data_IF_485432977118
#
_entry.id   IF_485432977118
#
_cell.length_a   1.000
_cell.length_b   1.000
_cell.length_c   1.000
_cell.angle_alpha   90.00
_cell.angle_beta   90.00
_cell.angle_gamma   90.00
#
_symmetry.space_group_name_H-M   'P 1'
#
loop_
_entity.id
_entity.type
_entity.pdbx_description
1 polymer ?
#
# COMPACT_ATOMS: atom_id res chain seq x y z
N UNK A 1 -62.41 26.95 12.66
CA UNK A 1 -61.92 26.30 10.57
C UNK A 1 -61.43 25.15 11.27
N UNK A 2 -61.25 24.32 11.26
CA UNK A 2 -60.57 22.96 11.51
C UNK A 2 -59.48 22.66 10.85
N UNK A 3 -58.25 22.56 11.04
CA UNK A 3 -57.14 22.54 10.02
C UNK A 3 -57.37 20.68 9.73
N UNK A 4 -57.20 20.77 8.38
CA UNK A 4 -57.15 19.17 8.05
C UNK A 4 -55.83 18.44 7.97
N UNK A 5 -56.10 17.48 8.59
CA UNK A 5 -55.22 16.06 9.16
C UNK A 5 -54.43 15.76 7.70
N UNK A 6 -54.68 16.02 6.64
CA UNK A 6 -54.25 15.72 5.28
C UNK A 6 -52.58 16.51 4.90
N UNK A 7 -52.95 17.88 5.77
CA UNK A 7 -51.44 18.64 5.41
C UNK A 7 -50.34 18.19 5.79
N UNK A 8 -50.37 17.50 7.20
CA UNK A 8 -49.39 17.25 7.85
C UNK A 8 -48.36 15.75 7.97
N UNK A 9 -48.98 15.42 7.01
CA UNK A 9 -48.51 13.87 6.43
C UNK A 9 -47.49 14.04 4.97
N UNK A 10 -47.73 15.59 4.17
CA UNK A 10 -46.70 15.11 3.36
C UNK A 10 -45.61 15.46 3.67
N UNK A 11 -45.34 16.29 4.63
CA UNK A 11 -44.35 16.95 5.57
C UNK A 11 -43.04 16.36 6.20
N UNK A 12 -43.39 14.74 5.68
CA UNK A 12 -42.75 13.73 6.56
C UNK A 12 -41.82 13.12 5.23
N UNK A 13 -42.30 13.03 4.13
CA UNK A 13 -41.35 12.40 3.09
C UNK A 13 -40.74 12.54 2.72
N UNK A 14 -40.32 14.62 2.92
CA UNK A 14 -39.10 15.37 2.80
C UNK A 14 -37.95 15.33 3.62
N UNK A 15 -38.12 13.98 4.44
CA UNK A 15 -37.01 13.99 5.56
C UNK A 15 -36.05 12.99 4.75
N UNK A 16 -34.53 13.54 4.52
CA UNK A 16 -33.87 12.86 4.41
C UNK A 16 -33.10 12.13 3.31
N UNK A 17 -33.02 12.64 2.18
CA UNK A 17 -31.95 12.69 1.15
C UNK A 17 -30.71 13.22 1.85
N UNK A 18 -29.82 12.71 2.77
CA UNK A 18 -28.50 13.10 2.98
C UNK A 18 -27.80 12.97 1.52
N UNK A 19 -27.31 14.43 1.52
CA UNK A 19 -26.44 14.50 0.41
C UNK A 19 -25.79 13.09 0.30
N UNK A 20 -25.65 12.28 -1.05
CA UNK A 20 -25.04 10.88 -1.05
C UNK A 20 -23.79 12.03 -1.59
N UNK A 21 -22.63 11.58 -0.18
CA UNK A 21 -21.09 11.95 -0.27
C UNK A 21 -21.20 11.50 -1.91
N UNK A 22 -20.57 12.43 -2.62
CA UNK A 22 -19.44 12.07 -3.63
C UNK A 22 -18.17 11.13 -3.56
N UNK A 23 -18.53 10.02 -3.12
CA UNK A 23 -17.32 9.12 -3.13
C UNK A 23 -16.19 9.94 -3.48
N UNK A 24 -14.76 9.60 -3.21
CA UNK A 24 -13.56 10.37 -4.14
C UNK A 24 -13.63 8.90 -4.94
N UNK A 25 -13.54 9.22 -6.28
CA UNK A 25 -13.64 8.59 -7.37
C UNK A 25 -11.86 8.10 -7.10
N UNK A 26 -11.48 6.88 -7.54
CA UNK A 26 -10.34 6.78 -7.49
C UNK A 26 -10.17 5.99 -8.75
N UNK A 27 -8.45 5.86 -9.24
CA UNK A 27 -8.31 5.28 -10.48
C UNK A 27 -6.88 4.76 -10.15
N UNK A 28 -7.04 3.50 -10.45
CA UNK A 28 -5.12 2.22 -10.56
C UNK A 28 -4.47 3.06 -11.80
N UNK A 29 -3.47 3.89 -11.66
CA UNK A 29 -2.93 3.85 -12.69
C UNK A 29 -2.20 3.05 -13.30
N UNK A 30 -2.08 3.02 -14.88
CA UNK A 30 -1.32 1.91 -15.61
C UNK A 30 0.23 1.32 -15.45
N UNK A 31 0.63 0.42 -14.66
CA UNK A 31 2.32 0.08 -14.50
C UNK A 31 3.57 0.91 -15.49
N UNK A 32 2.71 1.59 -16.84
CA UNK A 32 3.76 2.53 -17.40
C UNK A 32 3.72 3.91 -17.99
N UNK A 33 3.01 4.43 -17.14
CA UNK A 33 2.63 5.84 -16.59
C UNK A 33 3.85 6.38 -15.78
N UNK A 34 4.13 7.46 -15.70
CA UNK A 34 5.42 7.98 -14.73
C UNK A 34 5.35 7.22 -13.27
N UNK A 35 6.41 6.92 -12.75
CA UNK A 35 6.32 6.34 -11.19
C UNK A 35 7.41 7.88 -10.50
N UNK A 36 7.17 7.68 -9.16
CA UNK A 36 8.01 8.25 -8.31
C UNK A 36 8.53 7.66 -7.60
N UNK A 37 8.48 6.42 -7.28
CA UNK A 37 9.32 5.48 -6.65
C UNK A 37 8.88 4.33 -7.39
N UNK A 38 9.94 2.83 -6.72
CA UNK A 38 9.62 1.85 -7.32
C UNK A 38 10.15 1.40 -6.16
N UNK A 39 9.06 0.16 -5.09
CA UNK A 39 9.24 -0.71 -3.86
C UNK A 39 9.50 -2.21 -4.01
N UNK A 40 10.84 -2.39 -3.30
CA UNK A 40 11.51 -3.76 -3.55
C UNK A 40 11.37 -4.28 -2.23
N UNK A 41 11.59 -5.28 -1.74
CA UNK A 41 11.59 -5.99 -0.50
C UNK A 41 13.34 -6.90 -0.47
N UNK A 42 14.15 -6.57 0.80
CA UNK A 42 15.43 -6.92 0.63
C UNK A 42 15.05 -8.05 2.16
N UNK A 43 15.94 -9.28 2.18
CA UNK A 43 15.30 -10.45 3.04
C UNK A 43 16.92 -10.89 3.51
N UNK A 44 17.98 -10.10 3.30
CA UNK A 44 19.33 -10.73 3.68
C UNK A 44 19.75 -12.20 2.94
N UNK A 45 18.59 -12.81 2.13
CA UNK A 45 19.33 -13.96 1.66
C UNK A 45 20.41 -13.26 0.01
N UNK A 46 21.18 -14.85 -0.43
CA UNK A 46 21.80 -14.90 -1.29
C UNK A 46 20.86 -14.45 -2.80
N UNK A 47 19.79 -14.58 -3.18
CA UNK A 47 18.97 -13.74 -4.48
C UNK A 47 18.76 -12.59 -4.16
N UNK A 48 19.05 -11.59 -3.50
CA UNK A 48 19.10 -10.34 -2.75
C UNK A 48 20.11 -9.39 -3.86
N UNK A 49 21.22 -10.47 -3.81
CA UNK A 49 22.50 -10.05 -5.18
C UNK A 49 21.82 -10.05 -6.63
N UNK A 50 20.65 -10.39 -7.24
CA UNK A 50 19.70 -10.41 -8.23
C UNK A 50 19.29 -9.06 -7.93
N UNK A 51 19.07 -8.42 -7.10
CA UNK A 51 17.86 -7.18 -6.58
C UNK A 51 18.83 -5.90 -6.88
N UNK A 52 20.25 -6.68 -6.78
CA UNK A 52 20.95 -5.67 -6.69
C UNK A 52 21.60 -4.68 -7.87
N UNK A 53 21.37 -6.01 -9.41
CA UNK A 53 21.36 -5.72 -10.44
C UNK A 53 20.14 -5.40 -11.46
N UNK A 54 19.47 -5.11 -10.49
CA UNK A 54 17.98 -4.44 -10.91
C UNK A 54 18.18 -3.70 -10.51
N UNK A 55 18.10 -2.76 -9.43
CA UNK A 55 18.62 -1.30 -9.24
C UNK A 55 19.85 -0.94 -9.72
N UNK A 56 20.95 -1.35 -10.21
CA UNK A 56 21.95 -0.59 -10.77
C UNK A 56 21.36 -0.59 -12.09
N UNK A 57 20.62 -1.17 -12.92
CA UNK A 57 19.95 -1.38 -14.30
C UNK A 57 18.61 -0.21 -14.30
N UNK A 58 18.59 -0.28 -12.99
CA UNK A 58 17.51 1.35 -13.20
C UNK A 58 18.04 2.68 -13.41
N UNK A 59 17.00 3.36 -14.40
CA UNK A 59 17.44 4.40 -14.81
C UNK A 59 17.68 5.37 -13.24
N UNK A 60 19.06 6.04 -13.76
CA UNK A 60 19.61 7.09 -12.74
C UNK A 60 18.49 7.87 -11.61
N UNK A 61 17.35 8.44 -12.78
CA UNK A 61 16.30 9.15 -11.91
C UNK A 61 15.44 8.41 -11.38
N UNK A 62 14.93 7.13 -11.17
CA UNK A 62 14.20 6.49 -10.75
C UNK A 62 14.52 6.59 -8.86
N UNK A 63 14.03 6.53 -8.34
CA UNK A 63 13.99 6.49 -6.83
C UNK A 63 13.52 5.18 -6.35
N UNK A 64 14.45 4.31 -5.64
CA UNK A 64 14.24 3.48 -5.10
C UNK A 64 13.88 3.18 -3.51
N UNK A 65 12.59 2.61 -2.80
CA UNK A 65 12.25 2.18 -1.18
C UNK A 65 12.61 1.01 -1.59
N UNK A 66 13.59 0.73 -0.55
CA UNK A 66 14.07 -0.73 -0.20
C UNK A 66 13.18 -0.93 0.91
N UNK A 67 12.11 -1.73 1.15
CA UNK A 67 11.73 -2.72 2.44
C UNK A 67 12.68 -3.81 3.28
N UNK A 68 12.83 -3.54 4.69
CA UNK A 68 13.29 -4.53 5.27
C UNK A 68 12.92 -4.83 6.46
N UNK A 69 12.85 -6.31 6.72
CA UNK A 69 12.47 -6.86 8.45
C UNK A 69 12.68 -6.00 9.32
N UNK A 70 14.22 -5.22 9.77
CA UNK A 70 15.07 -5.11 11.19
C UNK A 70 15.45 -4.15 10.18
N UNK A 71 16.00 -2.86 11.63
CA UNK A 71 16.74 -1.77 11.36
C UNK A 71 18.25 -2.38 10.68
N UNK A 72 18.90 -4.06 11.39
CA UNK A 72 20.20 -4.73 11.01
C UNK A 72 20.13 -5.03 9.52
N UNK A 73 18.71 -5.13 8.65
CA UNK A 73 18.97 -5.50 7.17
C UNK A 73 19.08 -4.25 6.75
N UNK A 74 18.26 -3.16 7.17
CA UNK A 74 18.71 -2.06 6.63
C UNK A 74 19.69 -1.57 7.04
N UNK A 75 19.98 -1.64 7.41
CA UNK A 75 21.80 -0.97 7.56
C UNK A 75 22.70 -2.27 6.96
N UNK A 76 22.55 -3.28 6.93
CA UNK A 76 23.99 -4.00 5.49
C UNK A 76 23.13 -4.12 4.16
N UNK A 77 21.93 -3.62 4.11
CA UNK A 77 21.39 -3.42 2.40
C UNK A 77 22.16 -1.87 2.14
N UNK A 78 21.93 -1.26 3.09
CA UNK A 78 22.79 -0.05 2.91
C UNK A 78 24.42 0.33 3.00
N UNK A 79 24.80 -0.75 3.52
CA UNK A 79 25.98 -0.95 3.62
C UNK A 79 26.90 -1.31 2.25
N UNK A 80 26.22 -2.50 2.05
CA UNK A 80 26.27 -3.16 0.60
C UNK A 80 26.02 -2.33 -0.64
N UNK A 81 24.55 -1.27 -0.92
CA UNK A 81 24.51 -0.15 -1.92
C UNK A 81 25.33 0.83 -1.82
N UNK A 82 25.95 0.87 -0.46
CA UNK A 82 27.37 1.93 -0.80
C UNK A 82 28.49 1.39 -1.61
N UNK A 83 28.91 0.25 -1.12
CA UNK A 83 29.70 -0.62 -2.10
C UNK A 83 29.85 -0.78 -3.29
N UNK A 84 28.41 -0.81 -3.61
CA UNK A 84 28.53 -0.96 -5.10
C UNK A 84 28.09 0.42 -5.60
N UNK A 85 28.38 1.29 -4.88
CA UNK A 85 28.60 2.88 -5.30
C UNK A 85 26.68 3.57 -5.67
N UNK A 86 25.79 2.82 -5.48
CA UNK A 86 24.42 3.26 -5.53
C UNK A 86 24.55 4.42 -3.97
N UNK A 87 24.13 6.03 -5.34
CA UNK A 87 24.14 7.23 -4.67
C UNK A 87 22.75 7.48 -3.87
N UNK A 88 22.90 7.96 -2.49
CA UNK A 88 22.35 8.01 -1.52
C UNK A 88 21.08 8.77 -1.44
N UNK A 89 21.02 9.54 -2.36
CA UNK A 89 20.00 10.42 -2.67
C UNK A 89 18.99 9.64 -3.77
N UNK A 90 19.36 8.35 -4.31
CA UNK A 90 18.55 7.34 -5.13
C UNK A 90 17.78 6.39 -4.25
N UNK A 91 17.89 6.25 -3.37
CA UNK A 91 17.07 5.01 -2.37
C UNK A 91 16.82 5.68 -0.92
N UNK A 92 15.92 5.08 -0.63
CA UNK A 92 15.30 4.56 1.41
C UNK A 92 15.13 3.86 1.50
N UNK A 93 15.40 3.36 2.90
CA UNK A 93 15.25 2.17 3.63
C UNK A 93 13.71 2.27 4.14
N UNK A 94 13.05 1.14 4.58
CA UNK A 94 11.51 1.22 5.21
C UNK A 94 11.70 -0.20 6.33
N UNK A 95 11.22 0.31 7.31
CA UNK A 95 11.63 -1.06 8.27
C UNK A 95 10.08 -1.30 8.63
N UNK A 96 9.64 -2.60 8.41
CA UNK A 96 8.06 -2.70 8.26
C UNK A 96 7.86 -3.90 9.78
N UNK A 97 8.97 -4.21 10.55
CA UNK A 97 9.49 -4.69 12.17
C UNK A 97 8.29 -6.13 12.02
N UNK A 98 7.12 -6.40 11.39
CA UNK A 98 6.79 -8.12 10.50
C UNK A 98 8.00 -8.45 9.88
N UNK A 99 8.25 -9.89 10.23
CA UNK A 99 9.21 -10.48 8.80
C UNK A 99 8.05 -10.76 7.48
N UNK A 100 8.69 -10.04 7.04
CA UNK A 100 8.25 -9.93 5.38
C UNK A 100 8.55 -11.13 4.77
N UNK A 101 8.17 -12.21 5.30
CA UNK A 101 8.31 -13.28 4.77
C UNK A 101 8.38 -13.47 2.88
N UNK A 102 8.80 -13.47 2.52
CA UNK A 102 9.11 -13.55 0.83
C UNK A 102 9.42 -12.40 0.42
N UNK A 103 9.92 -11.86 -0.84
CA UNK A 103 10.12 -10.73 -1.58
C UNK A 103 9.04 -10.59 -2.24
N UNK A 104 7.67 -10.48 -1.84
CA UNK A 104 6.55 -10.33 -2.85
C UNK A 104 6.25 -8.82 -2.28
N UNK A 105 7.08 -7.84 -1.98
CA UNK A 105 6.10 -6.48 -2.09
C UNK A 105 4.84 -6.15 -3.25
N UNK A 106 5.19 -6.34 -4.47
CA UNK A 106 4.42 -6.62 -5.25
C UNK A 106 3.07 -7.61 -5.04
N UNK A 107 2.40 -8.11 -4.17
CA UNK A 107 1.55 -9.18 -3.87
C UNK A 107 1.02 -8.59 -2.21
N UNK A 108 2.00 -8.32 -1.35
CA UNK A 108 1.62 -7.66 -0.23
C UNK A 108 1.63 -6.70 0.09
N UNK A 109 2.28 -6.10 -1.12
CA UNK A 109 2.59 -4.20 -0.77
C UNK A 109 1.49 -3.28 -0.72
N UNK A 110 1.84 -2.08 -1.08
CA UNK A 110 0.72 -1.02 -0.95
C UNK A 110 0.40 -0.93 -2.34
N UNK A 111 -1.14 -1.40 -2.68
CA UNK A 111 -1.41 -0.76 -3.89
C UNK A 111 -2.10 0.93 -4.18
N UNK A 112 -1.19 1.52 -5.11
CA UNK A 112 -0.87 3.23 -5.20
C UNK A 112 -2.26 3.42 -6.32
N UNK A 113 -3.27 4.31 -5.48
CA UNK A 113 -4.44 4.87 -6.33
C UNK A 113 -4.28 6.56 -6.31
N UNK A 114 -5.06 7.06 -7.63
CA UNK A 114 -5.10 8.23 -7.73
C UNK A 114 -6.22 8.76 -7.34
N UNK A 115 -6.45 9.71 -6.66
CA UNK A 115 -8.41 10.75 -6.91
C UNK A 115 -8.45 11.10 -7.77
N UNK A 116 -9.55 12.14 -7.99
CA UNK A 116 -9.62 12.85 -9.18
C UNK A 116 -9.52 14.11 -9.36
N UNK A 117 -8.89 14.43 -8.09
CA UNK A 117 -7.91 15.57 -7.54
C UNK A 117 -6.56 15.54 -7.61
N UNK A 118 -6.09 14.21 -8.19
CA UNK A 118 -4.50 13.98 -8.19
C UNK A 118 -3.59 13.58 -6.88
N UNK A 119 -4.54 13.39 -5.12
CA UNK A 119 -3.78 12.90 -4.85
C UNK A 119 -4.04 11.59 -4.64
N UNK A 120 -2.76 11.03 -3.84
CA UNK A 120 -2.31 10.04 -3.81
C UNK A 120 -3.00 9.22 -2.32
N UNK A 121 -3.54 7.76 -2.91
CA UNK A 121 -4.36 7.27 -1.94
C UNK A 121 -3.56 6.06 -1.95
N UNK A 122 -3.68 4.96 -0.89
CA UNK A 122 -3.25 3.56 -1.07
C UNK A 122 -4.40 2.76 -0.35
N UNK A 123 -4.84 1.76 -1.26
CA UNK A 123 -5.37 0.71 -0.98
C UNK A 123 -4.42 -0.83 -0.12
N UNK A 124 -4.80 -0.84 0.95
CA UNK A 124 -4.22 -2.33 1.19
C UNK A 124 -4.97 -2.76 1.71
N UNK A 125 -5.14 -4.17 0.85
CA UNK A 125 -5.45 -5.20 0.95
C UNK A 125 -4.83 -7.02 2.03
N UNK A 126 -5.66 -6.91 2.33
CA UNK A 126 -5.33 -8.34 3.10
C UNK A 126 -4.68 -9.19 2.48
N UNK A 127 -3.83 -9.57 2.66
CA UNK A 127 -2.75 -10.56 1.66
C UNK A 127 -2.73 -12.17 2.39
N UNK A 128 -3.48 -13.23 2.08
CA UNK A 128 -3.28 -14.43 2.49
C UNK A 128 -2.68 -15.24 1.96
N UNK A 129 -1.56 -15.05 1.76
CA UNK A 129 -0.28 -15.63 1.08
C UNK A 129 -0.80 -16.52 0.45
N UNK A 130 -1.50 -16.16 -1.14
CA UNK A 130 -1.61 -17.40 -1.90
C UNK A 130 -3.06 -18.21 -1.45
N UNK A 131 -3.40 -18.10 -0.13
CA UNK A 131 -4.52 -19.09 -0.09
C UNK A 131 -3.55 -19.83 1.02
N UNK A 132 -2.60 -19.89 1.25
CA UNK A 132 -2.17 -20.65 1.83
C UNK A 132 -1.87 -19.95 3.56
N UNK A 133 -3.44 -20.09 4.62
CA UNK A 133 -3.18 -19.33 5.46
C UNK A 133 -2.76 -19.79 6.79
N UNK A 134 -1.92 -21.20 6.75
CA UNK A 134 -0.90 -22.34 7.71
C UNK A 134 0.26 -21.63 7.58
N UNK A 135 0.56 -20.77 6.35
CA UNK A 135 2.33 -20.17 6.41
C UNK A 135 2.07 -19.13 6.57
N UNK A 136 0.47 -17.88 6.71
CA UNK A 136 0.66 -16.61 7.03
C UNK A 136 0.44 -16.47 8.57
N UNK A 137 1.74 -16.96 9.17
CA UNK A 137 2.34 -16.25 10.56
C UNK A 137 0.90 -16.36 11.63
N UNK A 138 1.00 -17.17 12.75
CA UNK A 138 0.40 -16.77 13.64
C UNK A 138 -0.78 -16.29 13.89
N UNK A 139 -1.70 -17.18 14.16
CA UNK A 139 -3.02 -17.35 14.93
C UNK A 139 -3.78 -15.77 14.06
N UNK A 140 -5.00 -16.65 12.87
CA UNK A 140 -6.01 -16.51 12.74
C UNK A 140 -6.63 -14.94 13.10
N UNK A 141 -6.85 -14.39 12.12
CA UNK A 141 -7.91 -13.25 11.98
C UNK A 141 -8.85 -12.99 12.66
N UNK A 142 -8.74 -13.12 14.20
CA UNK A 142 -9.88 -12.57 15.06
C UNK A 142 -10.90 -11.25 14.25
N UNK A 143 -11.86 -11.93 13.90
CA UNK A 143 -13.18 -11.02 13.41
C UNK A 143 -13.64 -10.14 14.24
N UNK A 144 -12.79 -9.02 13.77
CA UNK A 144 -13.74 -7.71 14.44
C UNK A 144 -14.36 -7.58 14.11
N UNK A 145 -16.20 -8.25 14.24
CA UNK A 145 -17.08 -7.86 14.15
C UNK A 145 -17.73 -7.67 15.63
N UNK A 146 -17.72 -6.46 16.39
CA UNK A 146 -18.76 -6.72 17.11
C UNK A 146 -20.11 -6.46 17.24
N UNK A 147 -20.69 -7.23 18.04
CA UNK A 147 -22.04 -7.09 18.74
C UNK A 147 -22.14 -5.98 19.54
#
# INVERSE_FOLDING_TARGET
MRPHPFFLLASFLFGCSAPKGLEPEYYFPAEWEPHEAVWFSYNGNAIDTVLDKVVLSLLPSTFVVCVADDDSLAALTTARWDSLGIARDRYRMEVLGDRIMTGTVRDMGPIFLRQSDGKLAVLDADWNYYGDIDNAIGSSAGLLARG
#
